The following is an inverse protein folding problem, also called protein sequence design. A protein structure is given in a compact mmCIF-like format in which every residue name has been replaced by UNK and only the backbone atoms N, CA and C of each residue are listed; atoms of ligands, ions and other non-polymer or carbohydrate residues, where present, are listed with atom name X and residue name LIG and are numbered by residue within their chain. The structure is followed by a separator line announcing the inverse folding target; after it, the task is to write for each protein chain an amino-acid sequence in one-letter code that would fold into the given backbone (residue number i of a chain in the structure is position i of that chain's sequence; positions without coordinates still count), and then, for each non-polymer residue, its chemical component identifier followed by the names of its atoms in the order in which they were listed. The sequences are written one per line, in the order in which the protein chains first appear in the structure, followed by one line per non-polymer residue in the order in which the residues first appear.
data_IF_454239635808
#
_entry.id   IF_454239635808
#
_cell.length_a   1.000
_cell.length_b   1.000
_cell.length_c   1.000
_cell.angle_alpha   90.00
_cell.angle_beta   90.00
_cell.angle_gamma   90.00
#
_symmetry.space_group_name_H-M   'P 1'
#
loop_
_entity.id
_entity.type
_entity.pdbx_description
1 polymer ?
#
# COMPACT_ATOMS: atom_id res chain seq x y z
N UNK A 1 1.49 -7.24 12.93
CA UNK A 1 1.75 -8.82 12.69
C UNK A 1 0.66 -9.45 12.86
N UNK A 2 0.36 -9.68 14.57
CA UNK A 2 -0.55 -10.57 15.64
C UNK A 2 -1.98 -9.91 15.08
N UNK A 3 -2.27 -8.74 15.08
CA UNK A 3 -3.75 -7.60 14.88
C UNK A 3 -4.18 -8.68 12.98
N UNK A 4 -2.93 -8.36 12.08
CA UNK A 4 -3.37 -8.70 10.60
C UNK A 4 -3.82 -10.16 10.72
N UNK A 5 -2.92 -11.07 11.66
CA UNK A 5 -3.13 -12.81 11.07
C UNK A 5 -4.18 -12.77 11.35
N UNK A 6 -5.24 -11.78 13.11
CA UNK A 6 -6.26 -12.02 13.62
C UNK A 6 -7.42 -11.10 13.40
N UNK A 7 -6.89 -10.43 11.96
CA UNK A 7 -8.12 -9.98 11.15
C UNK A 7 -8.73 -8.62 12.04
N UNK A 8 -7.75 -8.38 12.71
CA UNK A 8 -8.31 -7.47 13.59
C UNK A 8 -8.02 -5.85 12.75
N UNK A 9 -7.22 -6.08 12.23
CA UNK A 9 -7.02 -4.75 10.80
C UNK A 9 -7.66 -4.94 10.20
N UNK A 10 -8.05 -5.78 9.15
CA UNK A 10 -9.21 -5.80 8.74
C UNK A 10 -10.69 -5.22 9.07
N UNK A 11 -10.77 -5.97 10.38
CA UNK A 11 -12.34 -5.19 10.95
C UNK A 11 -12.54 -3.70 10.99
N UNK A 12 -10.88 -3.20 11.58
CA UNK A 12 -11.23 -2.09 12.00
C UNK A 12 -11.39 -0.99 10.29
N UNK A 13 -10.43 -1.21 9.12
CA UNK A 13 -10.69 -0.68 7.95
C UNK A 13 -11.86 -0.92 7.42
N UNK A 14 -12.20 -1.95 7.29
CA UNK A 14 -13.83 -2.03 6.90
C UNK A 14 -14.81 -1.73 7.69
N UNK A 15 -14.63 -1.29 9.12
CA UNK A 15 -15.69 -0.82 10.10
C UNK A 15 -15.84 0.97 9.62
N UNK A 16 -14.53 0.89 9.38
CA UNK A 16 -14.01 2.93 8.97
C UNK A 16 -14.81 3.17 7.62
N UNK A 17 -14.35 2.24 6.94
CA UNK A 17 -15.48 1.87 5.02
C UNK A 17 -16.62 2.34 5.48
N UNK A 18 -17.60 1.27 5.95
CA UNK A 18 -18.73 1.09 6.47
C UNK A 18 -19.35 2.69 6.60
N UNK A 19 -18.81 2.88 7.80
CA UNK A 19 -18.79 4.11 8.54
C UNK A 19 -18.80 5.68 7.74
N UNK A 20 -17.96 5.61 6.80
CA UNK A 20 -17.57 6.55 5.81
C UNK A 20 -18.64 6.60 4.73
N UNK A 21 -19.10 5.62 4.27
CA UNK A 21 -20.42 4.57 3.34
C UNK A 21 -21.88 5.72 3.54
N UNK A 22 -21.72 5.22 5.40
CA UNK A 22 -23.22 6.05 5.58
C UNK A 22 -23.45 7.06 5.16
N UNK A 23 -22.35 8.41 5.44
CA UNK A 23 -22.05 9.25 5.19
C UNK A 23 -22.52 10.33 6.50
N UNK A 24 -22.34 11.39 6.41
CA UNK A 24 -22.23 13.10 7.11
C UNK A 24 -23.35 12.78 8.03
N UNK A 25 -23.93 13.49 9.00
CA UNK A 25 -25.53 13.77 9.68
C UNK A 25 -26.30 14.71 8.67
N UNK A 26 -25.03 15.56 8.10
CA UNK A 26 -26.23 16.57 7.27
C UNK A 26 -26.54 16.51 5.61
N UNK A 27 -26.32 14.95 5.40
CA UNK A 27 -27.03 14.42 4.45
C UNK A 27 -28.74 13.97 4.70
N UNK A 28 -29.71 14.73 3.52
CA UNK A 28 -30.96 13.86 3.39
C UNK A 28 -30.91 12.48 3.33
N UNK A 29 -31.87 11.38 3.89
CA UNK A 29 -31.82 10.03 3.53
C UNK A 29 -31.63 9.83 2.50
N UNK A 30 -32.29 10.41 1.34
CA UNK A 30 -32.11 9.93 0.00
C UNK A 30 -30.58 9.91 -0.50
N UNK A 31 -29.91 11.03 -0.35
CA UNK A 31 -28.85 11.05 -0.59
C UNK A 31 -27.84 10.37 0.26
N UNK A 32 -28.31 10.69 0.83
CA UNK A 32 -27.31 9.01 2.09
C UNK A 32 -27.47 7.36 1.12
N UNK A 33 -28.03 7.29 0.52
CA UNK A 33 -28.32 5.86 0.31
C UNK A 33 -27.73 6.21 -1.21
N UNK A 34 -27.73 6.95 -1.58
CA UNK A 34 -26.98 7.48 -2.98
C UNK A 34 -25.59 7.62 -2.70
N UNK A 35 -25.04 8.28 -1.67
CA UNK A 35 -23.95 8.14 -0.99
C UNK A 35 -22.98 6.71 -0.95
N UNK A 36 -24.36 5.66 -0.12
CA UNK A 36 -23.88 4.54 0.28
C UNK A 36 -23.76 3.74 -1.31
N UNK A 37 -24.49 4.02 -1.78
CA UNK A 37 -24.48 2.99 -2.96
C UNK A 37 -23.27 3.25 -4.36
N UNK A 38 -22.88 4.66 -3.85
CA UNK A 38 -21.07 4.85 -4.86
C UNK A 38 -20.44 4.61 -4.04
N UNK A 39 -20.37 4.73 -2.89
CA UNK A 39 -19.19 4.09 -2.33
C UNK A 39 -18.88 2.54 -2.05
N UNK A 40 -20.46 1.52 -1.78
CA UNK A 40 -19.97 0.07 -1.45
C UNK A 40 -21.06 -0.52 -2.33
N UNK A 41 -21.86 -0.28 -3.27
CA UNK A 41 -22.52 -0.79 -4.33
C UNK A 41 -21.62 -1.90 -5.18
N UNK A 42 -21.25 -1.87 -5.38
CA UNK A 42 -20.41 -2.37 -6.43
C UNK A 42 -19.16 -3.71 -5.52
N UNK A 43 -18.99 -3.20 -4.28
CA UNK A 43 -18.20 -4.36 -3.47
C UNK A 43 -19.29 -5.30 -2.96
N UNK A 44 -20.52 -5.17 -2.90
CA UNK A 44 -21.81 -5.58 -2.33
C UNK A 44 -21.94 -7.01 -3.25
N UNK A 45 -22.50 -5.95 -4.64
CA UNK A 45 -22.77 -6.94 -5.40
C UNK A 45 -21.49 -7.85 -6.28
N UNK A 46 -20.41 -7.68 -6.35
CA UNK A 46 -19.25 -8.71 -6.36
C UNK A 46 -18.83 -9.27 -5.45
N UNK A 47 -19.33 -9.48 -4.14
CA UNK A 47 -19.46 -10.01 -2.94
C UNK A 47 -20.98 -10.95 -3.37
N UNK A 48 -21.71 -10.43 -3.52
CA UNK A 48 -23.32 -11.32 -3.72
C UNK A 48 -23.24 -12.43 -4.37
N UNK A 49 -22.25 -12.00 -5.71
CA UNK A 49 -22.09 -12.61 -7.18
C UNK A 49 -20.91 -14.26 -6.70
N UNK A 50 -20.05 -13.35 -5.88
CA UNK A 50 -19.07 -14.56 -5.74
C UNK A 50 -19.53 -15.69 -4.66
N UNK A 51 -20.77 -15.03 -3.84
CA UNK A 51 -21.20 -16.00 -2.86
C UNK A 51 -22.47 -17.13 -3.86
N UNK A 52 -23.15 -16.16 -4.51
CA UNK A 52 -23.73 -17.22 -5.09
C UNK A 52 -22.91 -18.10 -6.37
N UNK A 53 -22.22 -18.08 -6.58
CA UNK A 53 -21.13 -19.01 -7.44
C UNK A 53 -20.49 -19.75 -6.64
N UNK A 54 -19.96 -19.58 -4.98
CA UNK A 54 -19.81 -20.56 -4.34
C UNK A 54 -21.08 -21.33 -4.25
N UNK A 55 -22.34 -20.50 -3.40
CA UNK A 55 -22.90 -21.42 -3.02
C UNK A 55 -23.70 -22.84 -3.92
N UNK A 56 -23.82 -22.32 -5.92
CA UNK A 56 -24.36 -22.90 -6.52
C UNK A 56 -23.29 -24.04 -7.04
N UNK A 57 -21.99 -24.19 -7.25
CA UNK A 57 -21.02 -24.43 -7.59
C UNK A 57 -20.52 -25.71 -6.79
N UNK A 58 -20.38 -25.24 -5.02
CA UNK A 58 -19.63 -25.88 -4.37
C UNK A 58 -20.55 -25.86 -3.15
N UNK A 59 -20.26 -25.06 -2.12
CA UNK A 59 -21.10 -25.29 -0.95
C UNK A 59 -20.68 -23.49 -0.25
N UNK A 60 -21.85 -23.08 0.30
CA UNK A 60 -21.54 -22.13 0.77
C UNK A 60 -20.22 -21.41 1.99
N UNK A 61 -19.99 -22.27 2.53
CA UNK A 61 -18.66 -23.06 3.44
C UNK A 61 -17.60 -21.91 2.63
N UNK A 62 -17.20 -22.36 1.58
CA UNK A 62 -16.14 -22.21 0.45
C UNK A 62 -16.22 -20.25 0.58
N UNK A 63 -17.44 -19.29 0.14
CA UNK A 63 -17.15 -17.93 0.37
C UNK A 63 -16.25 -17.79 1.53
N UNK A 64 -16.73 -18.30 3.19
CA UNK A 64 -15.82 -18.10 3.82
C UNK A 64 -14.11 -18.69 4.14
N UNK A 65 -14.45 -19.48 4.00
CA UNK A 65 -13.43 -20.15 3.78
C UNK A 65 -12.01 -20.06 2.87
N UNK A 66 -12.53 -19.80 1.64
CA UNK A 66 -11.54 -19.53 0.24
C UNK A 66 -11.26 -18.18 -0.03
N UNK A 67 -12.82 -17.20 0.40
CA UNK A 67 -12.78 -15.66 0.06
C UNK A 67 -12.21 -14.63 1.60
N UNK A 68 -13.69 -14.99 2.37
CA UNK A 68 -13.84 -13.92 3.49
C UNK A 68 -12.40 -13.85 4.19
N UNK A 69 -12.12 -15.08 5.09
CA UNK A 69 -11.01 -15.62 5.93
C UNK A 69 -9.66 -14.93 5.21
N UNK A 70 -9.44 -15.42 4.27
CA UNK A 70 -7.88 -15.12 3.59
C UNK A 70 -8.03 -13.54 3.47
N UNK A 71 -9.19 -13.11 2.89
CA UNK A 71 -9.41 -11.35 2.53
C UNK A 71 -9.01 -10.94 4.00
N UNK A 72 -9.67 -11.07 5.26
CA UNK A 72 -9.35 -10.51 6.45
C UNK A 72 -7.60 -10.91 7.47
N UNK A 73 -7.43 -12.10 7.24
CA UNK A 73 -6.12 -12.38 7.75
C UNK A 73 -5.31 -12.17 6.94
N UNK A 74 -5.12 -13.35 5.96
CA UNK A 74 -3.41 -13.43 5.46
C UNK A 74 -3.24 -12.33 4.12
N UNK A 75 -4.32 -11.94 3.58
CA UNK A 75 -4.19 -10.38 2.61
C UNK A 75 -3.88 -9.13 3.28
N UNK A 76 -3.97 -9.19 4.53
CA UNK A 76 -3.47 -7.72 5.90
C UNK A 76 -2.26 -8.41 6.08
N UNK A 77 -1.85 -9.60 6.41
CA UNK A 77 -0.69 -9.46 6.64
C UNK A 77 0.24 -9.66 5.06
N UNK A 78 -0.12 -9.90 3.92
CA UNK A 78 1.21 -9.86 2.99
C UNK A 78 0.83 -8.37 2.70
N UNK A 79 -0.15 -7.66 2.71
CA UNK A 79 0.16 -6.20 2.30
C UNK A 79 1.17 -4.86 3.11
N UNK A 80 0.60 -5.75 4.41
CA UNK A 80 1.97 -5.22 5.97
C UNK A 80 3.18 -5.89 4.99
N UNK A 81 3.59 -6.92 5.31
CA UNK A 81 4.72 -6.95 5.23
C UNK A 81 5.57 -6.64 4.40
N UNK A 82 4.69 -6.27 2.77
CA UNK A 82 5.24 -5.82 1.76
C UNK A 82 5.21 -4.19 1.72
N UNK A 83 4.37 -3.49 2.44
CA UNK A 83 4.13 -2.10 2.96
C UNK A 83 6.01 -1.89 4.06
N UNK A 84 6.13 -2.69 4.91
CA UNK A 84 7.21 -2.96 5.29
C UNK A 84 8.84 -3.13 4.18
N UNK A 85 8.59 -3.64 3.23
CA UNK A 85 9.71 -4.19 3.23
C UNK A 85 10.19 -3.06 1.50
N UNK A 86 8.61 -2.58 1.06
CA UNK A 86 8.87 -0.92 0.13
C UNK A 86 9.03 0.24 0.40
N UNK A 87 8.54 0.46 1.69
CA UNK A 87 8.37 1.91 2.30
C UNK A 87 9.47 2.32 3.65
N UNK A 88 9.27 1.07 4.44
CA UNK A 88 10.08 1.14 6.06
C UNK A 88 11.40 1.38 5.64
N UNK A 89 11.93 2.19 6.60
CA UNK A 89 13.29 2.10 6.75
C UNK A 89 13.86 3.13 5.27
N UNK A 90 13.27 4.12 4.77
CA UNK A 90 13.28 4.62 3.50
C UNK A 90 13.67 5.76 3.44
N UNK A 91 14.67 6.54 3.50
CA UNK A 91 15.43 7.48 3.50
C UNK A 91 15.10 9.25 3.45
N UNK A 92 14.49 9.31 2.41
CA UNK A 92 14.16 10.58 2.06
C UNK A 92 12.69 10.68 1.04
N UNK A 93 11.39 10.93 1.57
CA UNK A 93 9.93 10.78 0.54
C UNK A 93 10.04 11.74 -0.24
N UNK A 94 10.54 12.81 -0.51
CA UNK A 94 11.28 13.90 -0.97
C UNK A 94 11.85 13.33 -2.57
N UNK A 95 13.01 12.32 -2.09
CA UNK A 95 13.38 11.55 -3.70
C UNK A 95 12.77 10.60 -4.37
N UNK A 96 12.25 10.58 -5.70
CA UNK A 96 11.43 10.12 -6.37
C UNK A 96 11.99 8.60 -6.60
N UNK A 97 13.91 8.50 -5.85
CA UNK A 97 14.73 7.01 -6.31
C UNK A 97 14.62 6.86 -4.68
N UNK A 98 14.15 7.47 -3.54
CA UNK A 98 14.41 6.97 -2.64
C UNK A 98 13.19 7.05 -1.76
N UNK A 99 11.99 7.34 -2.45
CA UNK A 99 11.00 7.18 -1.70
C UNK A 99 10.24 5.65 -1.49
N UNK A 100 10.71 5.06 -2.09
CA UNK A 100 10.25 3.35 -2.11
C UNK A 100 11.30 2.57 -2.08
N UNK A 101 11.22 1.54 -1.67
CA UNK A 101 12.46 0.45 -2.17
C UNK A 101 11.94 -0.94 -2.97
N UNK A 102 12.80 -1.10 -3.96
CA UNK A 102 12.78 -2.15 -5.08
C UNK A 102 13.39 -3.34 -4.40
N UNK A 103 12.43 -4.58 -3.55
CA UNK A 103 12.80 -5.81 -3.25
C UNK A 103 13.22 -6.73 -4.10
N UNK A 104 14.25 -7.25 -4.12
CA UNK A 104 14.70 -8.62 -5.36
C UNK A 104 13.24 -9.80 -4.75
N UNK A 105 12.65 -10.65 -5.13
CA UNK A 105 11.47 -11.94 -5.33
C UNK A 105 12.05 -13.02 -6.06
N UNK A 106 12.23 -13.87 -5.32
CA UNK A 106 12.59 -15.38 -5.68
C UNK A 106 11.20 -15.39 -6.46
N UNK A 107 11.24 -16.80 -7.32
CA UNK A 107 9.65 -16.95 -7.91
C UNK A 107 8.82 -17.39 -7.18
N UNK A 108 8.96 -18.01 -5.58
CA UNK A 108 7.92 -18.02 -4.64
C UNK A 108 7.67 -16.65 -4.30
N UNK A 109 8.39 -15.91 -3.65
CA UNK A 109 7.86 -14.80 -3.04
C UNK A 109 7.25 -13.74 -3.97
N UNK A 110 7.34 -14.04 -5.53
CA UNK A 110 6.87 -13.68 -6.51
C UNK A 110 5.22 -14.19 -6.78
N UNK A 111 4.94 -15.31 -6.36
CA UNK A 111 3.87 -15.90 -6.08
C UNK A 111 2.56 -15.55 -5.23
N UNK A 112 3.57 -15.57 -3.90
CA UNK A 112 2.66 -15.52 -2.66
C UNK A 112 2.91 -13.73 -1.89
N UNK A 113 3.80 -13.22 -2.23
CA UNK A 113 4.25 -11.58 -1.66
C UNK A 113 3.88 -10.62 -2.30
N UNK A 114 4.72 -11.04 -3.78
CA UNK A 114 4.39 -9.77 -4.36
C UNK A 114 4.08 -10.47 -5.91
N UNK A 115 3.06 -10.74 -6.49
CA UNK A 115 2.47 -10.87 -7.41
C UNK A 115 2.52 -9.95 -8.21
N UNK A 116 2.26 -9.98 -10.03
CA UNK A 116 2.78 -8.94 -10.93
C UNK A 116 3.56 -8.14 -10.67
N UNK A 117 4.64 -8.48 -10.36
CA UNK A 117 6.37 -7.59 -10.43
C UNK A 117 6.36 -6.40 -9.47
N UNK A 118 5.05 -6.17 -8.05
CA UNK A 118 5.21 -5.65 -7.53
C UNK A 118 6.33 -4.66 -6.91
N UNK A 119 7.09 -5.94 -6.39
CA UNK A 119 8.38 -5.95 -6.12
C UNK A 119 9.50 -4.92 -6.95
N UNK A 120 9.36 -4.64 -7.89
CA UNK A 120 9.80 -3.34 -8.57
C UNK A 120 9.42 -2.24 -8.05
N UNK A 121 8.89 -1.38 -7.60
CA UNK A 121 8.05 -0.85 -6.29
C UNK A 121 8.47 0.80 -6.61
N UNK A 122 9.66 1.21 -6.83
CA UNK A 122 10.62 2.22 -6.93
C UNK A 122 10.49 2.23 -8.10
N UNK A 123 10.67 1.40 -9.38
CA UNK A 123 10.31 1.62 -10.65
C UNK A 123 8.61 2.12 -11.17
N UNK A 124 7.87 1.36 -10.53
CA UNK A 124 6.75 1.81 -10.42
C UNK A 124 6.20 3.41 -9.88
N UNK A 125 6.75 4.22 -9.21
CA UNK A 125 6.45 5.08 -8.86
C UNK A 125 7.18 6.38 -9.84
N UNK A 126 8.45 5.88 -9.91
CA UNK A 126 9.18 6.58 -11.31
C UNK A 126 8.46 6.29 -12.70
N UNK A 127 8.08 5.26 -12.99
CA UNK A 127 7.14 4.80 -14.37
C UNK A 127 5.55 4.61 -13.50
N UNK A 128 4.89 6.05 -13.69
CA UNK A 128 3.86 5.19 -13.48
C UNK A 128 3.01 4.40 -14.25
N UNK A 129 3.01 4.93 -15.45
CA UNK A 129 2.09 5.03 -16.84
C UNK A 129 2.78 3.10 -17.45
N UNK A 130 3.78 2.93 -16.63
CA UNK A 130 4.43 1.82 -17.40
C UNK A 130 3.60 0.85 -16.68
N UNK A 131 3.29 0.05 -17.69
CA UNK A 131 2.43 -1.66 -17.16
C UNK A 131 3.36 -2.64 -16.22
N UNK A 132 2.88 -3.35 -15.21
CA UNK A 132 3.36 -3.77 -14.31
C UNK A 132 4.78 -4.93 -14.61
N UNK A 133 4.20 -6.09 -16.10
CA UNK A 133 4.63 -6.98 -16.95
C UNK A 133 5.87 -6.20 -17.65
N UNK A 134 6.26 -4.92 -17.51
CA UNK A 134 7.75 -4.54 -17.95
C UNK A 134 8.51 -3.75 -17.48
N UNK A 135 8.28 -3.84 -16.25
CA UNK A 135 9.05 -3.10 -14.67
C UNK A 135 9.95 -3.98 -14.53
N UNK A 136 10.30 -5.05 -14.74
CA UNK A 136 11.82 -6.13 -15.00
C UNK A 136 12.30 -5.25 -15.99
N UNK A 137 12.15 -4.34 -17.17
CA UNK A 137 12.96 -4.02 -18.19
C UNK A 137 12.94 -2.70 -17.82
N UNK A 138 12.25 -1.81 -17.14
CA UNK A 138 12.44 -0.58 -16.96
C UNK A 138 13.46 -0.90 -16.01
N UNK A 139 13.59 -1.82 -14.83
CA UNK A 139 14.81 -2.02 -13.74
C UNK A 139 16.27 -1.77 -14.97
N UNK A 140 16.37 -2.88 -15.65
CA UNK A 140 17.38 -3.08 -16.61
C UNK A 140 17.92 -1.86 -17.15
N UNK A 141 17.04 -1.57 -17.18
CA UNK A 141 17.29 -0.25 -18.43
C UNK A 141 18.02 0.98 -17.28
N UNK A 142 17.50 1.10 -16.35
CA UNK A 142 17.99 2.23 -14.89
C UNK A 142 19.18 1.62 -14.63
N UNK A 143 19.56 0.20 -14.57
CA UNK A 143 20.62 -0.65 -14.59
C UNK A 143 21.78 -0.04 -15.55
N UNK A 144 21.26 -0.09 -16.86
CA UNK A 144 21.92 0.28 -17.76
C UNK A 144 22.36 1.85 -18.32
N UNK A 145 21.68 2.65 -17.66
CA UNK A 145 22.08 4.25 -17.84
C UNK A 145 22.21 5.09 -16.54
N UNK A 146 22.75 3.65 -15.07
CA UNK A 146 23.26 4.08 -14.04
C UNK A 146 22.84 4.77 -13.17
N UNK A 147 21.51 4.75 -13.08
CA UNK A 147 20.21 4.71 -12.20
C UNK A 147 20.20 3.93 -10.71
N UNK A 148 20.68 2.76 -10.64
CA UNK A 148 21.02 1.59 -9.79
C UNK A 148 21.36 2.49 -8.44
N UNK A 149 22.15 2.99 -8.52
CA UNK A 149 22.75 3.38 -7.54
C UNK A 149 22.05 4.79 -6.34
N UNK A 150 20.97 5.76 -7.05
CA UNK A 150 20.61 6.17 -6.42
C UNK A 150 19.36 5.59 -6.37
N UNK A 151 18.62 4.17 -6.19
CA UNK A 151 17.45 3.64 -6.23
C UNK A 151 17.67 2.79 -4.73
N UNK A 152 16.74 2.80 -4.07
CA UNK A 152 17.00 1.99 -2.93
C UNK A 152 16.37 0.81 -3.33
N UNK A 153 17.87 -0.28 -2.92
CA UNK A 153 16.97 -1.57 -3.45
C UNK A 153 17.57 -2.90 -2.36
N UNK A 154 16.38 -3.66 -2.32
CA UNK A 154 17.00 -4.77 -1.32
C UNK A 154 17.03 -6.42 -2.00
N UNK A 155 18.03 -7.11 -1.31
CA UNK A 155 18.40 -8.59 -1.77
C UNK A 155 17.08 -9.16 -1.30
N UNK A 156 16.01 -8.99 -0.52
CA UNK A 156 15.26 -9.90 -0.03
C UNK A 156 14.16 -9.06 1.11
N UNK A 157 13.18 -9.74 0.68
CA UNK A 157 11.81 -9.30 1.84
C UNK A 157 12.09 -9.68 3.28
N UNK A 158 13.04 -10.79 3.64
CA UNK A 158 13.17 -11.54 4.31
C UNK A 158 13.83 -10.18 5.44
N UNK A 159 14.97 -9.50 4.80
CA UNK A 159 16.75 -9.18 5.29
C UNK A 159 16.08 -7.97 5.82
N UNK A 160 14.84 -7.36 4.57
CA UNK A 160 14.08 -5.95 4.98
C UNK A 160 13.44 -6.11 6.55
N UNK A 161 12.63 -7.22 6.57
CA UNK A 161 12.04 -7.44 7.70
C UNK A 161 12.97 -7.80 9.20
N UNK A 162 14.05 -7.96 8.80
CA UNK A 162 15.06 -8.17 9.92
C UNK A 162 15.40 -7.15 10.02
N UNK A 163 16.08 -6.26 9.38
CA UNK A 163 16.70 -4.77 9.31
C UNK A 163 15.31 -4.25 10.48
N UNK A 164 14.32 -3.99 9.88
CA UNK A 164 12.76 -3.56 10.39
C UNK A 164 12.74 -3.90 11.59
N UNK A 165 13.20 -5.10 12.25
CA UNK A 165 12.74 -5.43 13.32
C UNK A 165 14.12 -5.35 14.43
N UNK A 166 15.06 -5.12 14.24
CA UNK A 166 16.27 -5.06 14.75
C UNK A 166 16.41 -3.44 15.52
N UNK A 167 16.28 -3.78 16.42
CA UNK A 167 16.27 -2.97 17.82
C UNK A 167 17.62 -1.70 16.98
N UNK A 168 17.61 -0.79 17.27
CA UNK A 168 18.55 0.25 16.21
C UNK A 168 19.96 0.53 16.94
N UNK A 169 20.98 -0.22 16.22
CA UNK A 169 22.31 0.24 16.43
C UNK A 169 22.70 1.91 15.51
N UNK A 170 21.74 2.22 14.86
CA UNK A 170 21.37 2.96 13.72
C UNK A 170 21.45 4.45 14.60
N UNK A 171 21.15 4.58 15.65
CA UNK A 171 20.79 6.20 16.34
C UNK A 171 22.61 6.69 16.39
N UNK A 172 23.35 5.88 16.48
CA UNK A 172 24.85 6.50 16.42
C UNK A 172 25.11 7.57 15.13
N UNK A 173 24.36 7.65 14.15
CA UNK A 173 25.03 8.11 13.03
C UNK A 173 23.74 9.03 12.65
N UNK A 174 22.96 9.58 13.72
CA UNK A 174 22.33 10.60 13.67
C UNK A 174 22.72 11.93 13.59
N UNK A 175 23.89 12.07 13.28
CA UNK A 175 24.44 13.31 13.70
C UNK A 175 23.96 14.50 12.29
N UNK A 176 23.58 15.56 12.49
CA UNK A 176 23.50 16.77 11.38
C UNK A 176 21.75 16.55 10.64
N UNK A 177 20.57 15.62 11.07
CA UNK A 177 19.38 16.09 10.43
C UNK A 177 18.69 16.99 11.14
N UNK A 178 19.03 18.36 11.21
CA UNK A 178 17.81 19.43 11.11
C UNK A 178 16.69 19.30 11.14
N UNK A 179 15.58 18.31 11.68
CA UNK A 179 14.58 18.20 10.96
C UNK A 179 13.51 19.51 11.69
N UNK A 180 13.58 20.14 10.47
CA UNK A 180 12.51 21.23 10.47
C UNK A 180 10.88 20.73 10.51
N UNK A 181 10.31 21.17 11.82
CA UNK A 181 8.95 20.51 12.20
C UNK A 181 7.85 21.24 11.56
N UNK A 182 7.95 21.67 10.67
CA UNK A 182 6.93 23.14 9.95
C UNK A 182 6.80 23.18 8.86
N UNK A 183 6.69 21.86 7.71
CA UNK A 183 5.44 21.73 6.83
C UNK A 183 4.71 20.79 6.76
N UNK A 184 3.50 20.94 7.14
CA UNK A 184 2.68 20.10 7.33
C UNK A 184 1.87 20.83 5.92
N UNK A 185 1.83 20.31 4.64
CA UNK A 185 1.54 20.56 3.69
C UNK A 185 -0.53 20.44 3.52
N UNK A 186 -0.97 21.65 4.08
CA UNK A 186 -2.47 20.86 3.44
C UNK A 186 -3.07 20.87 2.43
N UNK A 187 -3.45 20.02 1.83
CA UNK A 187 -4.22 20.18 0.60
C UNK A 187 -4.60 18.64 0.39
N UNK A 188 -5.82 18.89 -0.77
CA UNK A 188 -6.23 16.91 -1.29
C UNK A 188 -5.76 17.28 -2.41
N UNK A 189 -5.86 15.81 -2.79
CA UNK A 189 -5.16 15.51 -4.35
C UNK A 189 -6.03 16.72 -5.51
N UNK A 190 -6.94 17.28 -5.16
CA UNK A 190 -8.29 17.85 -6.33
C UNK A 190 -7.65 19.12 -6.28
N UNK A 191 -7.09 19.84 -5.42
CA UNK A 191 -7.04 21.56 -5.14
C UNK A 191 -5.66 21.79 -5.63
N UNK A 192 -4.56 20.91 -5.99
CA UNK A 192 -3.01 21.59 -6.42
C UNK A 192 -2.33 22.29 -5.21
N UNK A 193 -1.18 22.04 -4.76
CA UNK A 193 -0.48 22.56 -4.06
C UNK A 193 -0.15 23.92 -3.96
N UNK A 194 -0.74 25.26 -3.78
CA UNK A 194 -0.15 26.35 -3.57
C UNK A 194 0.61 26.70 -2.64
N UNK A 195 2.13 27.07 -3.18
CA UNK A 195 3.37 27.42 -2.24
C UNK A 195 2.84 28.72 -1.87
N UNK A 196 3.16 28.92 -0.33
CA UNK A 196 2.68 30.27 0.41
C UNK A 196 4.08 30.88 0.39
N UNK A 197 4.16 31.75 -0.85
CA UNK A 197 5.36 33.15 -0.77
C UNK A 197 5.12 33.62 0.69
N UNK A 198 6.38 33.51 1.26
CA UNK A 198 6.64 34.33 2.24
C UNK A 198 7.30 36.19 1.83
N UNK A 199 6.14 36.87 1.77
CA UNK A 199 6.70 38.25 2.16
C UNK A 199 7.47 38.74 3.08
N UNK A 200 8.81 38.58 2.44
CA UNK A 200 9.67 39.53 3.75
C UNK A 200 9.75 40.96 2.82
N UNK A 201 9.24 41.66 4.00
CA UNK A 201 9.61 43.30 3.87
C UNK A 201 10.35 43.59 5.23
#
# INVERSE_FOLDING_TARGET
MFRDLTGQTAFHQRKAQFLDAIGGKDLSPINRIYHFWQKLGYEIIANIIIFIFCYLIFHWSFYLTLWLIPFFTYNMAIIRIRSIAEHALVPDDNDPFRNARSTRANWLVRIFLAPYWVNYHVEHHLFMYVPCWKLKQTHNALRENDYVNRMETATGYIDVLIKACSKGDDEENRGNFISNPKQRLKGYFSEGFSSSQSTHS
#
